data_IF_404684556564
#
_entry.id   IF_404684556564
#
_cell.length_a   1.000
_cell.length_b   1.000
_cell.length_c   1.000
_cell.angle_alpha   90.00
_cell.angle_beta   90.00
_cell.angle_gamma   90.00
#
_symmetry.space_group_name_H-M   'P 1'
#
loop_
_entity.id
_entity.type
_entity.pdbx_description
1 polymer ?
#
# COMPACT_ATOMS: atom_id res chain seq x y z
N UNK A 1 18.92 -2.12 -1.89
CA UNK A 1 19.86 -3.02 -2.28
C UNK A 1 20.67 -1.82 -2.28
N UNK A 2 22.11 -1.75 -1.69
CA UNK A 2 22.63 -0.67 -2.02
C UNK A 2 24.06 -1.40 -2.56
N UNK A 3 24.34 -1.59 -3.76
CA UNK A 3 25.28 -1.88 -4.55
C UNK A 3 26.21 -0.85 -3.94
N UNK A 4 27.60 -1.20 -2.65
CA UNK A 4 27.97 -0.26 -2.21
C UNK A 4 29.12 -0.38 -3.30
N UNK A 5 29.51 -1.19 -4.92
CA UNK A 5 30.33 -1.36 -5.55
C UNK A 5 30.53 -0.19 -6.86
N UNK A 6 29.08 0.09 -6.54
CA UNK A 6 28.56 1.29 -7.53
C UNK A 6 27.94 2.83 -7.08
N UNK A 7 28.02 3.50 -7.12
CA UNK A 7 28.08 4.73 -6.35
C UNK A 7 26.30 5.19 -6.52
N UNK A 8 25.44 4.01 -6.86
CA UNK A 8 24.51 4.09 -7.07
C UNK A 8 23.04 3.49 -6.07
N UNK A 9 21.99 4.55 -5.92
CA UNK A 9 21.06 4.28 -4.78
C UNK A 9 19.38 3.50 -5.35
N UNK A 10 19.69 2.66 -5.30
CA UNK A 10 18.13 1.89 -5.76
C UNK A 10 17.04 1.44 -5.07
N UNK A 11 15.63 1.92 -4.93
CA UNK A 11 14.52 2.11 -3.93
C UNK A 11 13.75 1.44 -4.57
N UNK A 12 12.82 0.29 -4.16
CA UNK A 12 11.81 0.03 -5.11
C UNK A 12 10.44 0.74 -4.28
N UNK A 13 9.39 0.82 -4.83
CA UNK A 13 8.42 0.95 -4.31
C UNK A 13 7.39 -0.01 -4.72
N UNK A 14 6.73 -0.09 -3.49
CA UNK A 14 5.56 -0.80 -3.67
C UNK A 14 4.25 -0.19 -3.16
N UNK A 15 3.67 0.38 -4.34
CA UNK A 15 1.66 1.62 -3.76
C UNK A 15 0.83 -0.07 -3.99
N UNK A 16 -0.21 0.06 -3.08
CA UNK A 16 -1.75 0.05 -3.08
C UNK A 16 -1.66 0.85 -4.55
N UNK A 17 -3.38 -0.05 -5.05
CA UNK A 17 -4.03 0.88 -5.61
C UNK A 17 -3.84 2.50 -5.44
N UNK A 18 -3.30 3.52 -6.86
CA UNK A 18 -3.24 4.29 -6.89
C UNK A 18 -4.06 5.67 -7.98
N UNK A 19 -4.60 6.58 -7.48
CA UNK A 19 -5.44 7.02 -8.38
C UNK A 19 -4.64 7.43 -9.58
N UNK A 20 -4.77 6.94 -10.82
CA UNK A 20 -4.01 7.88 -12.35
C UNK A 20 -4.79 6.78 -12.94
N UNK A 21 -4.68 7.70 -14.55
CA UNK A 21 -5.45 7.50 -15.92
C UNK A 21 -5.17 5.90 -16.21
N UNK A 22 -4.50 5.00 -15.76
CA UNK A 22 -3.97 3.30 -15.91
C UNK A 22 -5.45 3.03 -15.47
N UNK A 23 -6.51 3.16 -14.53
CA UNK A 23 -7.60 2.44 -14.29
C UNK A 23 -8.88 2.85 -15.46
N UNK A 24 -9.01 4.04 -15.67
CA UNK A 24 -9.73 4.30 -16.68
C UNK A 24 -9.42 3.72 -17.99
N UNK A 25 -7.77 4.16 -18.23
CA UNK A 25 -7.17 3.42 -19.77
C UNK A 25 -8.00 1.45 -19.71
N UNK A 26 -7.74 0.68 -18.55
CA UNK A 26 -8.37 -0.38 -18.32
C UNK A 26 -9.56 -0.79 -17.92
N UNK A 27 -10.94 0.33 -18.31
CA UNK A 27 -12.11 0.51 -18.43
C UNK A 27 -12.41 0.19 -16.53
N UNK A 28 -11.77 0.20 -15.99
CA UNK A 28 -12.33 0.02 -14.25
C UNK A 28 -11.83 0.89 -13.71
N UNK A 29 -13.02 1.11 -12.31
CA UNK A 29 -12.80 2.37 -11.57
C UNK A 29 -11.74 1.98 -10.68
N UNK A 30 -11.61 2.95 -10.21
CA UNK A 30 -9.87 3.25 -9.58
C UNK A 30 -11.37 3.10 -7.58
N UNK A 31 -10.28 2.32 -6.75
CA UNK A 31 -10.82 2.06 -5.25
C UNK A 31 -11.16 3.43 -4.73
N UNK A 32 -11.84 3.69 -3.97
CA UNK A 32 -12.24 4.87 -3.32
C UNK A 32 -11.09 5.50 -2.46
N UNK A 33 -10.76 4.21 -1.89
CA UNK A 33 -9.41 4.02 -0.69
C UNK A 33 -7.77 4.27 -1.39
N UNK A 34 -8.10 4.65 -2.57
CA UNK A 34 -6.60 4.70 -3.30
C UNK A 34 -6.31 5.94 -2.89
N UNK A 35 -4.91 5.61 -2.92
CA UNK A 35 -3.44 7.13 -2.28
C UNK A 35 -4.09 7.78 -3.87
N UNK A 36 -3.56 9.41 -3.64
CA UNK A 36 -3.57 9.77 -5.46
C UNK A 36 -1.86 9.47 -5.51
N UNK A 37 -1.93 9.64 -7.04
CA UNK A 37 -0.42 9.42 -7.21
C UNK A 37 0.59 10.52 -7.23
N UNK A 38 0.39 12.00 -6.64
CA UNK A 38 0.75 13.06 -5.94
C UNK A 38 1.36 12.49 -4.75
N UNK A 39 0.02 11.89 -4.04
CA UNK A 39 1.07 11.50 -2.19
C UNK A 39 1.68 10.35 -2.26
N UNK A 40 1.50 9.43 -3.33
CA UNK A 40 2.62 8.27 -3.20
C UNK A 40 3.53 8.78 -4.14
N UNK A 41 3.96 9.50 -5.16
CA UNK A 41 5.34 10.30 -5.34
C UNK A 41 6.09 11.05 -4.42
N UNK A 42 4.89 12.20 -3.48
CA UNK A 42 6.00 12.56 -2.34
C UNK A 42 6.28 11.90 -1.51
N UNK A 43 5.73 10.47 -1.07
CA UNK A 43 6.10 9.22 -0.44
C UNK A 43 7.13 8.95 -0.46
N UNK A 44 7.36 8.58 -1.83
CA UNK A 44 8.85 7.82 -2.36
C UNK A 44 10.19 8.24 -2.30
N UNK A 45 9.25 9.85 -2.88
CA UNK A 45 11.11 10.70 -3.01
C UNK A 45 11.07 11.00 -1.18
N UNK A 46 10.32 11.05 -0.10
CA UNK A 46 10.97 11.66 0.98
C UNK A 46 11.50 10.24 1.83
N UNK A 47 10.93 8.92 1.09
CA UNK A 47 11.77 7.91 1.85
C UNK A 47 13.14 7.38 0.94
N UNK A 48 13.00 7.66 -0.59
CA UNK A 48 14.29 7.67 -1.29
C UNK A 48 15.15 8.65 -0.81
N UNK A 49 15.06 9.58 -0.60
CA UNK A 49 16.03 10.55 0.44
C UNK A 49 16.33 10.03 2.08
N UNK A 50 15.95 9.44 2.42
CA UNK A 50 16.24 8.90 3.31
C UNK A 50 16.93 7.53 3.33
N UNK A 51 17.55 7.33 2.49
CA UNK A 51 18.01 5.98 1.94
C UNK A 51 17.91 4.82 1.80
N UNK A 52 16.03 4.54 1.77
CA UNK A 52 15.62 3.65 1.79
C UNK A 52 15.40 2.57 0.67
N UNK A 53 15.81 1.35 0.83
CA UNK A 53 15.87 0.32 -0.44
C UNK A 53 14.19 -0.03 -0.64
N UNK A 54 13.18 -0.40 0.22
CA UNK A 54 11.74 -0.44 0.05
C UNK A 54 11.03 0.37 0.56
N UNK A 55 10.33 0.81 -0.10
CA UNK A 55 9.29 1.33 0.62
C UNK A 55 7.44 1.18 -0.07
N UNK A 56 7.04 1.02 0.83
CA UNK A 56 5.58 1.03 0.77
C UNK A 56 4.81 1.81 1.84
N UNK A 57 4.07 2.63 0.35
CA UNK A 57 2.41 3.51 0.98
C UNK A 57 1.89 2.85 1.02
N UNK A 58 0.47 2.96 2.57
CA UNK A 58 -0.47 2.70 3.02
C UNK A 58 -0.30 2.05 4.40
N UNK A 59 -0.36 3.02 5.61
CA UNK A 59 0.07 2.39 7.04
C UNK A 59 -1.18 1.32 7.11
N UNK A 60 -2.32 1.16 6.71
CA UNK A 60 -3.30 0.72 6.75
C UNK A 60 -3.11 -1.00 7.24
N UNK A 61 -2.46 -1.77 6.06
CA UNK A 61 -1.75 -2.85 6.09
C UNK A 61 -1.11 -3.30 7.37
N UNK A 62 -0.06 -2.26 6.96
CA UNK A 62 0.40 -2.64 8.53
C UNK A 62 0.10 -2.43 9.77
N UNK A 63 -0.71 -1.54 10.04
CA UNK A 63 -1.55 -1.37 11.24
C UNK A 63 -2.40 -2.92 11.45
N UNK A 64 -3.01 -3.24 9.94
CA UNK A 64 -4.22 -4.82 10.38
C UNK A 64 -3.77 -5.73 10.69
N UNK A 65 -2.12 -5.56 10.26
CA UNK A 65 -1.06 -6.60 10.61
C UNK A 65 -0.96 -7.17 12.22
N UNK A 66 -0.96 -5.80 13.15
CA UNK A 66 -0.48 -5.84 14.20
C UNK A 66 -2.04 -5.80 15.03
N UNK A 67 -3.13 -6.12 14.23
CA UNK A 67 -4.32 -6.22 15.25
C UNK A 67 -4.29 -7.96 15.53
N UNK A 68 -4.99 -7.92 17.02
CA UNK A 68 -4.90 -10.11 17.61
C UNK A 68 -5.83 -10.76 16.56
N UNK A 69 -4.81 -11.53 15.97
CA UNK A 69 -5.65 -12.26 15.22
C UNK A 69 -7.06 -12.80 15.65
N UNK A 70 -7.47 -13.24 17.01
CA UNK A 70 -8.95 -13.41 17.71
C UNK A 70 -9.94 -12.23 17.23
N UNK A 71 -9.40 -10.70 17.10
CA UNK A 71 -10.07 -9.90 16.39
C UNK A 71 -10.84 -10.05 15.25
N UNK A 72 -9.51 -9.86 14.19
CA UNK A 72 -9.86 -10.02 12.88
C UNK A 72 -10.76 -11.40 12.74
N UNK A 73 -10.66 -12.37 13.57
CA UNK A 73 -11.59 -14.05 13.25
C UNK A 73 -13.01 -13.64 13.42
N UNK A 74 -12.79 -12.98 14.87
CA UNK A 74 -14.39 -12.60 15.36
C UNK A 74 -15.13 -11.75 14.36
N UNK A 75 -14.89 -10.55 13.98
CA UNK A 75 -14.77 -9.47 12.67
C UNK A 75 -15.38 -10.14 11.54
N UNK A 76 -14.36 -11.01 10.95
CA UNK A 76 -15.26 -11.92 10.12
C UNK A 76 -16.59 -12.94 10.07
N UNK A 77 -16.38 -13.79 11.17
CA UNK A 77 -17.32 -14.87 11.82
C UNK A 77 -18.40 -13.66 11.84
N UNK A 78 -18.21 -12.47 12.64
CA UNK A 78 -19.79 -11.54 12.36
C UNK A 78 -20.41 -11.25 11.22
N UNK A 79 -19.23 -10.79 10.16
CA UNK A 79 -19.95 -10.62 8.67
C UNK A 79 -20.51 -11.51 8.39
N UNK A 80 -19.77 -13.12 8.22
CA UNK A 80 -20.39 -14.23 7.74
C UNK A 80 -21.76 -14.50 8.28
N UNK A 81 -22.23 -13.97 9.61
CA UNK A 81 -23.24 -14.15 10.23
C UNK A 81 -24.48 -13.06 9.95
N UNK A 82 -24.02 -12.12 9.48
CA UNK A 82 -25.23 -10.76 8.40
C UNK A 82 -25.39 -10.79 7.53
N UNK A 83 -24.62 -11.83 6.37
CA UNK A 83 -24.52 -12.31 5.11
C UNK A 83 -25.31 -13.42 4.71
N UNK A 84 -25.67 -14.32 5.81
CA UNK A 84 -26.67 -15.05 5.88
C UNK A 84 -28.31 -14.92 6.81
N UNK A 85 -28.76 -13.85 5.86
CA UNK A 85 -30.06 -13.80 6.12
C UNK A 85 -31.07 -13.42 4.67
#
# INVERSE_FOLDING_TARGET
MKQKEKAVQVCTLCPGATKTNFFAQEGTETPQSAMTAEDVASYAYKQFMKNKDVTVPGFLNRIIIKFPLKLKMRAVAKMKKENVV
#
